data_IF_866670246352
#
_entry.id   IF_866670246352
#
_cell.length_a   1.000
_cell.length_b   1.000
_cell.length_c   1.000
_cell.angle_alpha   90.00
_cell.angle_beta   90.00
_cell.angle_gamma   90.00
#
_symmetry.space_group_name_H-M   'P 1'
#
loop_
_entity.id
_entity.type
_entity.pdbx_description
1 polymer ?
#
# COMPACT_ATOMS: atom_id res chain seq x y z
N UNK A 1 24.58 17.94 -7.68
CA UNK A 1 25.03 16.79 -7.06
C UNK A 1 23.90 16.86 -5.86
N UNK A 2 24.00 18.04 -4.40
CA UNK A 2 23.15 18.01 -3.71
C UNK A 2 21.80 17.66 -3.89
N UNK A 3 21.04 17.88 -5.28
CA UNK A 3 19.53 17.97 -4.81
C UNK A 3 19.05 16.70 -5.77
N UNK A 4 20.10 16.14 -6.19
CA UNK A 4 20.42 14.65 -6.81
C UNK A 4 20.01 13.88 -5.39
N UNK A 5 21.42 13.85 -4.22
CA UNK A 5 20.94 13.09 -3.34
C UNK A 5 20.09 13.08 -2.54
N UNK A 6 19.30 14.66 -2.41
CA UNK A 6 18.39 14.96 -1.34
C UNK A 6 17.12 14.18 -1.62
N UNK A 7 16.59 14.02 -3.59
CA UNK A 7 15.92 13.33 -4.06
C UNK A 7 15.88 11.99 -3.96
N UNK A 8 17.28 11.33 -3.89
CA UNK A 8 17.57 10.12 -4.01
C UNK A 8 16.80 9.49 -2.33
N UNK A 9 17.41 9.93 -1.86
CA UNK A 9 16.65 9.86 -0.14
C UNK A 9 15.86 10.23 0.20
N UNK A 10 14.96 11.02 -0.26
CA UNK A 10 13.76 11.14 0.15
C UNK A 10 12.55 10.35 -0.89
N UNK A 11 13.36 9.77 -2.13
CA UNK A 11 12.60 8.84 -2.66
C UNK A 11 12.89 7.08 -1.95
N UNK A 12 13.76 6.93 -1.28
CA UNK A 12 14.24 6.15 -0.20
C UNK A 12 13.26 5.96 1.07
N UNK A 13 13.22 7.15 1.46
CA UNK A 13 12.23 7.47 2.72
C UNK A 13 10.89 6.91 2.23
N UNK A 14 10.40 7.43 1.35
CA UNK A 14 8.89 7.24 0.48
C UNK A 14 8.87 5.74 0.92
N UNK A 15 9.32 4.53 0.42
CA UNK A 15 9.43 3.76 -0.22
C UNK A 15 9.70 2.94 1.21
N UNK A 16 10.45 3.40 2.06
CA UNK A 16 10.48 2.30 3.57
C UNK A 16 9.11 2.82 3.89
N UNK A 17 8.60 4.30 4.06
CA UNK A 17 7.40 4.15 4.88
C UNK A 17 6.03 3.75 4.33
N UNK A 18 6.04 3.88 3.11
CA UNK A 18 5.23 2.80 2.23
C UNK A 18 4.90 1.64 2.92
N UNK A 19 6.18 0.84 3.48
CA UNK A 19 6.38 -0.43 3.56
C UNK A 19 5.95 -0.63 5.22
N UNK A 20 6.58 0.38 5.93
CA UNK A 20 6.48 0.17 7.66
C UNK A 20 4.67 0.83 7.53
N UNK A 21 4.29 1.45 7.15
CA UNK A 21 3.21 1.98 7.38
C UNK A 21 1.93 0.60 6.71
N UNK A 22 2.22 -0.21 5.94
CA UNK A 22 1.51 -1.11 5.09
C UNK A 22 1.23 -2.51 6.32
N UNK A 23 2.41 -2.10 7.34
CA UNK A 23 2.86 -3.41 8.30
C UNK A 23 2.00 -2.95 9.50
N UNK A 24 1.82 -1.72 10.28
CA UNK A 24 1.73 -1.26 11.06
C UNK A 24 0.08 -1.10 10.64
N UNK A 25 -0.41 -0.84 9.56
CA UNK A 25 -2.01 -0.96 9.07
C UNK A 25 -2.51 -2.85 9.37
N UNK A 26 -1.87 -3.52 8.91
CA UNK A 26 -1.76 -4.70 8.77
C UNK A 26 -2.31 -5.18 10.31
N UNK A 27 -1.63 -4.54 11.35
CA UNK A 27 -1.61 -4.91 13.12
C UNK A 27 -2.71 -4.21 13.66
N UNK A 28 -3.64 -3.20 12.71
CA UNK A 28 -5.27 -3.04 13.01
C UNK A 28 -5.78 -3.86 12.88
N UNK A 29 -5.32 -5.52 12.12
CA UNK A 29 -6.67 -6.25 11.99
C UNK A 29 -7.29 -6.66 13.24
N UNK A 30 -7.02 -6.83 14.57
CA UNK A 30 -7.68 -7.24 15.79
C UNK A 30 -9.19 -6.09 15.91
N UNK A 31 -8.77 -5.32 15.53
CA UNK A 31 -10.02 -3.63 16.11
C UNK A 31 -10.12 -3.75 14.70
N UNK A 32 -10.58 -4.19 13.14
CA UNK A 32 -11.54 -4.18 12.48
C UNK A 32 -12.33 -5.26 11.82
N UNK A 33 -11.30 -6.44 12.58
CA UNK A 33 -12.22 -8.18 12.69
C UNK A 33 -12.77 -8.20 13.67
N UNK A 34 -13.33 -7.68 14.51
CA UNK A 34 -13.95 -7.89 15.60
C UNK A 34 -14.82 -9.39 15.79
N UNK A 35 -15.19 -10.11 16.77
CA UNK A 35 -15.96 -11.02 16.50
C UNK A 35 -17.59 -10.79 16.34
N UNK A 36 -18.18 -11.67 15.51
CA UNK A 36 -19.25 -11.13 15.02
C UNK A 36 -20.56 -11.73 15.69
N UNK A 37 -20.87 -10.48 16.11
CA UNK A 37 -22.38 -10.90 17.34
C UNK A 37 -23.22 -11.82 16.56
N UNK A 38 -24.00 -12.46 17.24
CA UNK A 38 -25.30 -13.58 16.74
C UNK A 38 -26.74 -12.10 17.07
N UNK A 39 -27.24 -11.93 15.85
CA UNK A 39 -28.37 -10.82 16.54
C UNK A 39 -29.88 -11.98 16.79
N UNK A 40 -29.94 -13.23 16.71
CA UNK A 40 -30.77 -14.20 16.75
C UNK A 40 -31.61 -14.76 15.91
N UNK A 41 -31.44 -14.36 14.32
CA UNK A 41 -31.81 -14.57 13.35
C UNK A 41 -30.82 -14.83 12.28
N UNK A 42 -30.90 -16.03 11.52
CA UNK A 42 -30.45 -16.85 10.91
C UNK A 42 -29.81 -15.84 9.64
N UNK A 43 -30.36 -15.48 9.12
CA UNK A 43 -30.40 -14.53 7.80
C UNK A 43 -29.53 -12.94 8.23
N UNK A 44 -30.07 -12.46 8.99
CA UNK A 44 -29.12 -11.34 9.83
C UNK A 44 -27.56 -11.76 10.24
N UNK A 45 -27.59 -12.84 10.27
CA UNK A 45 -26.13 -13.30 11.01
C UNK A 45 -25.23 -13.59 10.00
N UNK A 46 -26.26 -14.10 8.67
CA UNK A 46 -25.57 -14.01 7.69
C UNK A 46 -24.95 -12.92 7.08
N UNK A 47 -25.65 -11.49 7.09
CA UNK A 47 -25.47 -11.10 6.57
C UNK A 47 -24.69 -9.89 7.08
N UNK A 48 -24.69 -10.19 8.38
CA UNK A 48 -23.63 -9.11 9.35
C UNK A 48 -22.24 -9.77 9.35
N UNK A 49 -22.27 -11.09 8.71
CA UNK A 49 -20.92 -12.22 8.53
C UNK A 49 -20.29 -11.50 7.03
N UNK A 50 -21.16 -11.49 6.35
CA UNK A 50 -20.88 -10.83 5.02
C UNK A 50 -19.88 -9.97 4.81
N UNK A 51 -20.35 -8.66 5.50
CA UNK A 51 -20.08 -7.39 5.75
C UNK A 51 -18.64 -7.48 6.42
N UNK A 52 -18.97 -7.62 7.35
CA UNK A 52 -17.77 -8.02 8.20
C UNK A 52 -16.46 -8.67 7.21
N UNK A 53 -16.65 -10.05 6.96
CA UNK A 53 -15.97 -10.26 6.03
C UNK A 53 -15.39 -9.25 4.85
N UNK A 54 -15.91 -8.52 4.50
CA UNK A 54 -15.87 -7.85 3.16
C UNK A 54 -15.00 -6.57 3.99
N UNK A 55 -15.02 -5.71 5.34
CA UNK A 55 -14.22 -4.94 5.94
C UNK A 55 -13.02 -5.23 5.91
N UNK A 56 -13.09 -6.84 6.30
CA UNK A 56 -11.57 -7.43 6.65
C UNK A 56 -10.54 -7.94 5.37
N UNK A 57 -11.27 -8.02 4.32
CA UNK A 57 -11.05 -8.00 2.93
C UNK A 57 -10.41 -6.40 2.16
N UNK A 58 -11.25 -5.31 2.52
CA UNK A 58 -10.68 -4.43 2.01
C UNK A 58 -9.60 -3.41 3.15
N UNK A 59 -9.62 -4.19 4.57
CA UNK A 59 -8.21 -3.96 5.24
C UNK A 59 -7.04 -4.40 4.54
N UNK A 60 -7.12 -5.77 4.22
CA UNK A 60 -6.32 -6.28 3.84
C UNK A 60 -5.60 -5.45 2.48
N UNK A 61 -6.45 -5.69 1.58
CA UNK A 61 -6.41 -4.87 0.10
C UNK A 61 -5.86 -3.49 0.28
N UNK A 62 -6.08 -2.70 1.09
CA UNK A 62 -5.23 -1.47 1.73
C UNK A 62 -4.07 -1.68 1.87
N UNK A 63 -3.59 -2.56 3.03
CA UNK A 63 -2.19 -2.78 3.22
C UNK A 63 -1.56 -3.29 2.01
N UNK A 64 -2.11 -4.00 1.28
CA UNK A 64 -1.68 -4.31 0.14
C UNK A 64 -1.04 -3.20 -1.12
N UNK A 65 -1.91 -2.56 -1.47
CA UNK A 65 -1.72 -1.40 -2.05
C UNK A 65 -0.54 -0.61 -1.09
N UNK A 66 -0.32 -0.20 0.07
CA UNK A 66 0.43 0.14 0.69
C UNK A 66 1.51 -0.06 0.32
N UNK A 67 2.23 -1.62 0.70
CA UNK A 67 3.47 -2.08 -0.27
C UNK A 67 3.80 -1.88 -1.91
N UNK A 68 2.54 -2.07 -2.61
CA UNK A 68 3.08 -1.99 -3.91
C UNK A 68 3.31 -0.51 -4.23
N UNK A 69 2.50 0.37 -3.21
CA UNK A 69 3.26 2.16 -3.98
C UNK A 69 4.40 1.97 -2.98
N UNK A 70 5.06 1.34 -2.18
CA UNK A 70 6.67 1.15 -1.62
C UNK A 70 7.22 0.34 -2.67
N UNK A 71 7.14 -0.67 -3.71
CA UNK A 71 8.00 -1.04 -4.41
C UNK A 71 7.99 0.09 -5.59
N UNK A 72 7.00 0.52 -6.12
CA UNK A 72 6.64 1.58 -6.88
C UNK A 72 7.95 2.70 -7.15
N UNK A 73 7.53 2.88 -5.72
CA UNK A 73 8.84 4.16 -5.11
C UNK A 73 10.20 3.44 -5.42
N UNK A 74 10.31 2.09 -4.88
CA UNK A 74 11.81 2.07 -4.93
C UNK A 74 12.17 1.86 -5.82
N UNK A 75 11.18 1.19 -7.42
CA UNK A 75 11.35 1.19 -8.50
C UNK A 75 12.00 2.71 -8.85
N UNK A 76 11.71 3.48 -8.82
CA UNK A 76 11.33 5.20 -8.96
C UNK A 76 13.19 5.26 -8.49
N UNK A 77 13.24 5.03 -7.52
CA UNK A 77 14.51 5.39 -6.62
C UNK A 77 15.84 4.79 -7.63
N UNK A 78 15.25 3.02 -7.81
CA UNK A 78 16.51 2.68 -8.74
C UNK A 78 16.81 3.13 -9.67
N UNK A 79 15.76 3.40 -10.24
CA UNK A 79 15.75 4.00 -12.04
C UNK A 79 16.25 5.19 -12.10
N UNK A 80 16.24 6.45 -11.06
CA UNK A 80 16.49 7.84 -10.78
C UNK A 80 18.34 7.51 -10.22
N UNK A 81 18.73 6.48 -9.57
CA UNK A 81 20.26 5.72 -9.58
C UNK A 81 20.91 5.55 -10.79
N UNK A 82 19.75 4.59 -11.46
CA UNK A 82 20.02 3.82 -13.01
C UNK A 82 20.56 5.22 -13.79
N UNK A 83 19.65 5.90 -14.36
CA UNK A 83 19.80 7.03 -15.26
C UNK A 83 20.22 8.32 -14.52
N UNK A 84 21.26 8.60 -15.25
CA UNK A 84 22.08 9.98 -14.61
C UNK A 84 21.63 11.29 -15.36
N UNK A 85 20.17 11.51 -15.12
CA UNK A 85 19.34 12.32 -15.33
C UNK A 85 18.33 11.86 -16.66
N UNK A 86 17.20 11.30 -16.54
CA UNK A 86 16.08 11.39 -17.71
C UNK A 86 14.86 11.12 -16.98
N UNK A 87 14.69 12.75 -16.35
CA UNK A 87 13.39 12.76 -15.96
C UNK A 87 11.87 11.74 -16.72
N UNK A 88 12.41 11.49 -18.18
CA UNK A 88 11.30 11.05 -19.00
C UNK A 88 10.95 9.89 -18.97
N UNK A 89 11.89 8.41 -18.23
CA UNK A 89 12.17 7.88 -18.55
C UNK A 89 11.32 7.24 -17.68
N UNK A 90 11.71 8.27 -16.16
CA UNK A 90 11.13 7.64 -14.81
C UNK A 90 9.73 7.62 -15.34
N UNK A 91 9.20 9.01 -15.58
CA UNK A 91 7.17 9.11 -15.99
C UNK A 91 7.09 7.90 -16.58
N UNK A 92 7.54 7.73 -17.74
CA UNK A 92 7.09 6.61 -18.53
C UNK A 92 7.05 5.10 -18.11
N UNK A 93 8.12 5.04 -16.70
CA UNK A 93 7.79 3.44 -16.38
C UNK A 93 6.86 3.66 -15.42
N UNK A 94 6.74 4.75 -14.90
CA UNK A 94 5.27 4.99 -13.69
C UNK A 94 3.69 4.96 -14.39
N UNK A 95 3.70 5.51 -15.31
CA UNK A 95 2.89 5.64 -16.04
C UNK A 95 2.21 3.94 -16.95
N UNK A 96 3.25 3.08 -17.42
CA UNK A 96 3.29 1.73 -17.85
C UNK A 96 2.61 0.80 -16.93
N UNK A 97 2.64 1.30 -15.58
CA UNK A 97 1.92 0.37 -14.72
C UNK A 97 0.50 0.30 -14.81
N UNK A 98 -0.42 1.85 -15.23
CA UNK A 98 -2.02 1.44 -15.63
C UNK A 98 -2.58 0.43 -16.56
N UNK A 99 -1.95 -0.28 -16.53
CA UNK A 99 -2.74 -1.28 -17.09
C UNK A 99 -3.76 -2.44 -16.77
#
# INVERSE_FOLDING_TARGET
>A
MSDFKAVYDDLAAMARTFHEQAGDYRKLRPDVAPPVAAGGDAALDSAIKEVADLIVALHAGMADRMDDHGDKVAYARDSFHRHDVDVHGVFEDLMAGEG
#
